data_IF_110686590613
#
_entry.id   IF_110686590613
#
_cell.length_a   1.000
_cell.length_b   1.000
_cell.length_c   1.000
_cell.angle_alpha   90.00
_cell.angle_beta   90.00
_cell.angle_gamma   90.00
#
_symmetry.space_group_name_H-M   'P 1'
#
loop_
_entity.id
_entity.type
_entity.pdbx_description
1 polymer ?
#
# COMPACT_ATOMS: atom_id res chain seq x y z
N UNK A 1 -17.30 8.92 -4.08
CA UNK A 1 -15.67 8.59 -5.06
C UNK A 1 -15.23 9.29 -5.95
N UNK A 2 -14.52 10.82 -6.08
CA UNK A 2 -14.80 11.65 -7.94
C UNK A 2 -13.03 10.80 -8.15
N UNK A 3 -14.11 10.58 -9.54
CA UNK A 3 -12.68 9.60 -10.35
C UNK A 3 -11.97 11.02 -11.60
N UNK A 4 -10.74 10.43 -11.43
CA UNK A 4 -10.00 11.19 -12.71
C UNK A 4 -10.19 10.98 -14.47
N UNK A 5 -10.74 11.57 -15.28
CA UNK A 5 -10.92 11.44 -16.31
C UNK A 5 -9.58 11.72 -17.48
N UNK A 6 -9.17 10.82 -18.04
CA UNK A 6 -7.36 10.91 -18.38
C UNK A 6 -8.00 11.72 -19.68
N UNK A 7 -7.45 13.21 -20.10
CA UNK A 7 -7.12 13.72 -21.32
C UNK A 7 -7.26 12.87 -22.53
N UNK A 8 -8.30 13.03 -23.63
CA UNK A 8 -8.38 12.17 -24.56
C UNK A 8 -7.69 12.58 -25.78
N UNK A 9 -7.16 13.67 -25.34
CA UNK A 9 -6.58 14.16 -27.19
C UNK A 9 -5.17 15.08 -26.21
N UNK A 10 -3.86 14.71 -27.46
CA UNK A 10 -2.88 15.86 -26.86
C UNK A 10 -3.36 17.71 -26.57
N UNK A 11 -2.42 17.90 -25.43
CA UNK A 11 -2.85 19.20 -25.25
C UNK A 11 -3.87 19.86 -24.09
N UNK A 12 -4.72 18.46 -23.70
CA UNK A 12 -5.69 18.30 -22.88
C UNK A 12 -5.19 18.70 -21.52
N UNK A 13 -5.25 19.81 -20.52
CA UNK A 13 -4.99 19.85 -18.92
C UNK A 13 -5.29 18.72 -18.49
N UNK A 14 -4.77 17.92 -17.34
CA UNK A 14 -5.50 16.90 -16.40
C UNK A 14 -6.00 17.30 -15.82
N UNK A 15 -7.41 17.06 -15.57
CA UNK A 15 -8.63 16.96 -14.30
C UNK A 15 -9.00 16.07 -14.14
N UNK A 16 -9.77 15.95 -12.34
CA UNK A 16 -10.52 15.64 -11.53
C UNK A 16 -11.62 16.10 -12.44
N UNK A 17 -12.18 14.78 -13.16
CA UNK A 17 -14.20 14.85 -13.12
C UNK A 17 -15.05 14.17 -12.68
N UNK A 18 -15.79 14.13 -12.04
CA UNK A 18 -16.87 13.41 -11.56
C UNK A 18 -17.35 12.58 -12.31
N UNK A 19 -17.25 11.53 -12.52
CA UNK A 19 -17.88 10.33 -13.33
C UNK A 19 -18.55 8.97 -12.59
N UNK A 20 -19.36 8.79 -13.31
CA UNK A 20 -20.46 7.43 -12.75
C UNK A 20 -19.38 6.35 -13.03
N UNK A 21 -18.61 5.68 -12.25
CA UNK A 21 -17.62 4.24 -12.35
C UNK A 21 -18.74 2.80 -11.46
N UNK A 22 -19.09 1.73 -12.15
CA UNK A 22 -18.84 0.46 -11.48
C UNK A 22 -17.68 0.48 -11.07
N UNK A 23 -17.50 0.05 -9.76
CA UNK A 23 -16.42 -0.66 -9.37
C UNK A 23 -16.71 -1.83 -8.23
N UNK A 24 -16.19 -2.47 -7.89
CA UNK A 24 -16.96 -3.43 -6.86
C UNK A 24 -15.45 -3.25 -5.57
N UNK A 25 -16.23 -2.16 -4.63
CA UNK A 25 -15.86 -1.48 -3.59
C UNK A 25 -14.67 -2.22 -2.43
N UNK A 26 -14.72 -3.78 -2.72
CA UNK A 26 -13.91 -4.39 -2.05
C UNK A 26 -12.11 -4.57 -2.67
N UNK A 27 -12.76 -4.69 -4.34
CA UNK A 27 -11.18 -4.52 -4.70
C UNK A 27 -10.76 -3.23 -4.55
N UNK A 28 -11.50 -2.15 -4.76
CA UNK A 28 -10.47 -1.13 -4.26
C UNK A 28 -9.89 -0.73 -2.85
N UNK A 29 -10.77 -1.54 -2.20
CA UNK A 29 -9.94 -1.59 -0.99
C UNK A 29 -8.61 -2.55 -0.61
N UNK A 30 -8.76 -3.61 -1.03
CA UNK A 30 -7.31 -4.50 -1.21
C UNK A 30 -6.24 -3.36 -2.36
N UNK A 31 -6.30 -3.04 -2.84
CA UNK A 31 -5.53 -2.40 -3.50
C UNK A 31 -5.00 -0.85 -2.97
N UNK A 32 -6.12 -0.34 -2.64
CA UNK A 32 -5.49 0.75 -1.88
C UNK A 32 -5.18 1.07 -0.39
N UNK A 33 -5.48 -0.69 0.46
CA UNK A 33 -4.43 -1.34 1.58
C UNK A 33 -2.79 -1.73 1.07
N UNK A 34 -2.59 -1.63 0.40
CA UNK A 34 -1.06 -1.97 -0.09
C UNK A 34 -0.77 -1.03 -0.42
N UNK A 35 -0.86 0.49 -0.93
CA UNK A 35 -0.68 1.51 -1.54
C UNK A 35 -0.14 1.84 -0.33
N UNK A 36 -1.17 2.19 0.79
CA UNK A 36 -0.93 2.86 2.22
C UNK A 36 -0.14 2.43 2.63
N UNK A 37 0.71 0.67 2.59
CA UNK A 37 1.57 0.13 3.49
C UNK A 37 2.79 0.73 2.62
N UNK A 38 2.58 0.74 1.04
CA UNK A 38 4.00 1.75 0.90
C UNK A 38 4.11 2.93 0.97
N UNK A 39 3.26 3.40 1.38
CA UNK A 39 3.41 4.74 2.00
C UNK A 39 4.04 4.97 2.84
N UNK A 40 3.32 4.34 4.01
CA UNK A 40 3.59 4.22 5.74
C UNK A 40 4.92 3.71 5.82
N UNK A 41 5.77 3.05 4.89
CA UNK A 41 7.38 3.20 4.76
C UNK A 41 8.23 4.24 4.60
N UNK A 42 7.54 5.40 4.12
CA UNK A 42 8.08 6.64 4.13
C UNK A 42 8.60 6.94 5.72
N UNK A 43 7.34 6.61 6.70
CA UNK A 43 7.49 6.93 7.86
C UNK A 43 8.38 6.28 9.44
N UNK A 44 8.72 5.08 8.66
CA UNK A 44 9.29 4.12 9.11
C UNK A 44 10.96 4.07 8.67
N UNK A 45 11.16 4.88 7.17
CA UNK A 45 12.86 5.05 6.17
C UNK A 45 12.38 6.04 5.60
N UNK A 46 12.68 7.22 6.10
CA UNK A 46 12.52 8.90 5.45
C UNK A 46 13.40 8.84 4.26
N UNK A 47 14.56 7.72 4.17
CA UNK A 47 14.58 7.35 2.42
C UNK A 47 13.93 6.94 1.34
N UNK A 48 13.25 5.97 1.61
CA UNK A 48 12.29 6.35 1.41
C UNK A 48 11.68 7.30 -0.05
N UNK A 49 11.88 6.97 -1.38
CA UNK A 49 11.30 8.35 -2.55
C UNK A 49 10.65 8.31 -3.57
N UNK A 50 10.17 6.39 -3.83
CA UNK A 50 9.65 6.21 -4.90
C UNK A 50 8.62 5.15 -4.69
N UNK A 51 7.22 5.14 -4.96
CA UNK A 51 6.34 3.93 -5.15
C UNK A 51 6.28 4.22 -6.70
N UNK A 52 6.30 2.75 -7.16
CA UNK A 52 5.97 1.72 -8.71
C UNK A 52 4.67 1.55 -8.46
N UNK A 53 3.96 1.55 -8.81
CA UNK A 53 2.75 0.95 -9.40
C UNK A 53 2.55 0.53 -10.99
N UNK A 54 2.74 -0.85 -11.15
CA UNK A 54 2.26 -1.51 -12.48
C UNK A 54 1.03 -2.16 -12.46
N UNK A 55 -0.27 -2.15 -13.43
CA UNK A 55 -1.39 -2.70 -13.54
C UNK A 55 -1.15 -3.20 -14.89
N UNK A 56 -1.28 -4.68 -15.05
CA UNK A 56 -1.15 -5.23 -16.23
C UNK A 56 -2.46 -6.56 -15.88
N UNK A 57 -3.42 -5.42 -17.08
CA UNK A 57 -4.92 -6.36 -17.34
C UNK A 57 -4.80 -7.65 -18.31
N UNK A 58 -3.74 -8.23 -18.60
CA UNK A 58 -3.97 -9.31 -19.59
C UNK A 58 -3.31 -10.62 -18.24
N UNK A 59 -2.65 -9.93 -17.56
CA UNK A 59 -1.96 -11.11 -16.75
C UNK A 59 -2.53 -10.94 -15.13
N UNK A 60 -3.78 -10.22 -15.17
CA UNK A 60 -4.36 -9.98 -13.97
C UNK A 60 -3.49 -9.43 -13.08
N UNK A 61 -2.35 -9.03 -12.73
CA UNK A 61 -1.22 -8.52 -11.95
C UNK A 61 -1.72 -7.10 -11.81
N UNK A 62 -1.21 -6.72 -10.48
CA UNK A 62 -0.96 -5.67 -9.74
C UNK A 62 0.24 -5.85 -9.02
N UNK A 63 1.14 -5.48 -9.69
CA UNK A 63 2.60 -4.38 -8.72
C UNK A 63 2.46 -3.46 -7.87
N UNK A 64 2.85 -3.48 -6.62
CA UNK A 64 2.94 -2.27 -5.96
C UNK A 64 4.99 -2.27 -5.45
N UNK A 65 5.48 -1.70 -5.64
CA UNK A 65 6.92 -1.78 -5.07
C UNK A 65 7.45 -0.24 -5.00
N UNK A 66 8.03 -0.44 -3.45
CA UNK A 66 8.76 1.17 -2.75
C UNK A 66 10.09 0.55 -2.77
N UNK A 67 10.91 1.94 -2.79
CA UNK A 67 12.39 1.70 -2.37
C UNK A 67 12.39 2.11 -0.72
N UNK A 68 13.48 2.27 -0.44
CA UNK A 68 13.96 2.55 1.63
C UNK A 68 13.88 0.65 2.03
N UNK A 69 14.20 0.97 3.17
CA UNK A 69 14.45 -0.36 4.04
C UNK A 69 13.18 -1.81 4.25
N UNK A 70 13.07 -2.53 3.27
CA UNK A 70 11.92 -3.62 3.23
C UNK A 70 11.89 -4.00 4.97
N UNK A 71 10.78 -4.77 5.04
CA UNK A 71 10.91 -5.75 6.65
C UNK A 71 12.11 -6.68 6.35
N UNK A 72 12.63 -6.93 7.72
CA UNK A 72 14.12 -7.65 7.76
C UNK A 72 13.79 -9.06 7.58
N UNK A 73 14.33 -9.99 7.34
CA UNK A 73 14.45 -11.33 6.73
C UNK A 73 15.12 -12.23 7.76
N UNK A 74 14.41 -12.18 9.02
CA UNK A 74 15.12 -12.81 9.74
C UNK A 74 14.09 -13.98 10.25
N UNK A 75 14.04 -14.93 11.21
CA UNK A 75 12.73 -15.65 12.17
C UNK A 75 12.94 -14.81 13.08
N UNK A 76 11.36 -14.54 13.67
CA UNK A 76 10.85 -14.19 14.73
C UNK A 76 11.12 -15.15 16.11
N UNK A 77 11.34 -14.59 16.94
CA UNK A 77 11.89 -15.35 17.90
C UNK A 77 10.89 -15.80 19.36
N UNK A 78 9.43 -15.18 18.64
CA UNK A 78 8.79 -16.41 19.45
C UNK A 78 7.50 -16.86 18.60
N UNK A 79 7.75 -16.53 17.32
CA UNK A 79 6.31 -17.36 16.51
C UNK A 79 6.93 -18.14 15.52
N UNK A 80 8.78 -17.96 15.63
CA UNK A 80 9.54 -19.38 14.79
C UNK A 80 9.23 -19.18 13.59
N UNK A 81 8.60 -17.92 12.77
CA UNK A 81 8.50 -18.15 11.68
C UNK A 81 9.42 -16.65 11.11
N UNK A 82 9.55 -16.97 9.95
CA UNK A 82 10.15 -15.58 8.93
C UNK A 82 9.20 -14.26 9.14
N UNK A 83 9.64 -12.96 9.68
CA UNK A 83 9.00 -12.05 9.47
C UNK A 83 8.42 -11.86 8.70
N UNK A 84 8.36 -11.88 7.22
CA UNK A 84 7.50 -11.90 5.94
C UNK A 84 6.29 -12.46 5.70
N UNK A 85 6.79 -13.99 6.25
CA UNK A 85 6.16 -14.30 6.32
C UNK A 85 4.55 -14.24 7.50
N UNK A 86 5.32 -14.21 8.84
CA UNK A 86 4.25 -13.48 9.79
C UNK A 86 3.06 -12.69 9.02
N UNK A 87 4.06 -11.36 8.94
CA UNK A 87 3.24 -9.94 8.23
C UNK A 87 2.45 -10.36 7.18
N UNK A 88 2.89 -10.74 5.93
CA UNK A 88 1.90 -10.80 5.01
C UNK A 88 0.90 -12.04 5.15
N UNK A 89 1.47 -13.23 5.82
CA UNK A 89 0.74 -14.21 5.72
C UNK A 89 -0.30 -14.81 6.78
N UNK A 90 -0.32 -14.25 7.76
CA UNK A 90 -0.94 -14.02 9.32
C UNK A 90 -1.67 -12.77 9.08
N UNK A 91 -3.20 -13.13 9.79
CA UNK A 91 -4.09 -12.19 10.03
C UNK A 91 -3.70 -11.53 11.33
N UNK A 92 -4.12 -10.30 11.80
CA UNK A 92 -3.93 -9.88 12.92
C UNK A 92 -1.87 -9.72 13.62
N UNK A 93 -1.19 -9.44 12.48
CA UNK A 93 0.18 -9.57 12.40
C UNK A 93 0.47 -8.01 11.82
N UNK A 94 0.75 -7.36 12.90
CA UNK A 94 0.90 -5.80 12.47
C UNK A 94 1.76 -5.60 13.79
N UNK A 95 3.15 -4.85 12.71
CA UNK A 95 3.84 -3.74 14.26
C UNK A 95 3.40 -2.71 15.15
N UNK A 96 1.72 -2.78 14.73
CA UNK A 96 1.38 -2.12 16.01
C UNK A 96 0.89 -1.93 17.01
N UNK A 97 0.72 -3.50 17.29
CA UNK A 97 0.51 -4.33 18.54
C UNK A 97 0.99 -3.23 19.99
N UNK A 98 2.05 -2.35 19.87
CA UNK A 98 2.73 -2.11 21.04
C UNK A 98 2.73 -0.90 21.07
N UNK A 99 1.72 -0.65 22.47
CA UNK A 99 1.17 0.32 23.04
C UNK A 99 1.63 1.78 24.09
N UNK A 100 3.53 1.30 23.44
CA UNK A 100 4.89 2.08 24.49
C UNK A 100 5.16 2.59 23.30
N UNK A 101 4.96 3.90 23.74
CA UNK A 101 5.90 4.92 22.67
C UNK A 101 5.74 5.84 21.71
N UNK A 102 4.75 6.58 21.40
CA UNK A 102 4.83 7.96 20.58
C UNK A 102 2.99 7.89 19.61
N UNK A 103 2.90 8.98 19.66
CA UNK A 103 1.77 9.03 18.70
C UNK A 103 2.80 9.10 17.35
N UNK A 104 1.98 8.63 16.69
CA UNK A 104 2.59 7.92 14.96
C UNK A 104 1.02 7.97 14.37
N UNK A 105 1.61 8.59 13.05
CA UNK A 105 0.29 9.50 12.37
C UNK A 105 0.59 8.50 10.74
N UNK A 106 0.85 6.83 11.19
CA UNK A 106 0.56 5.78 10.12
C UNK A 106 -0.98 5.48 10.08
N UNK A 107 -0.91 4.86 8.75
CA UNK A 107 -2.81 4.55 8.34
C UNK A 107 -2.78 2.97 8.93
N UNK A 108 -2.28 2.39 9.25
CA UNK A 108 -2.19 0.97 9.68
C UNK A 108 -3.14 0.70 10.94
N UNK A 109 -4.38 0.39 11.19
CA UNK A 109 -5.16 0.51 12.45
C UNK A 109 -6.01 -0.82 12.31
N UNK A 110 -5.67 -1.63 12.52
CA UNK A 110 -6.54 -3.04 12.44
C UNK A 110 -6.37 -3.98 12.96
#
# INVERSE_FOLDING_TARGET
TRWMSFPKNAGDNWRVLPSEVKLVPAFAKIFDEIIVNAADNFQRDPSTSRIDVTVDPELNLIKVSNDGRGPPVMVHRHEQVYIPEMIFGTLLTGSNFGDALGERTTAGRH
#
